data_IF_268711386444
#
_entry.id   IF_268711386444
#
_cell.length_a   1.000
_cell.length_b   1.000
_cell.length_c   1.000
_cell.angle_alpha   90.00
_cell.angle_beta   90.00
_cell.angle_gamma   90.00
#
_symmetry.space_group_name_H-M   'P 1'
#
loop_
_entity.id
_entity.type
_entity.pdbx_description
1 polymer ?
#
# COMPACT_ATOMS: atom_id res chain seq x y z
N UNK A 1 -18.62 19.96 10.36
CA UNK A 1 -17.35 19.80 9.71
C UNK A 1 -16.68 18.91 10.47
N UNK A 2 -16.84 18.51 11.77
CA UNK A 2 -15.60 17.43 12.24
C UNK A 2 -15.20 16.40 11.53
N UNK A 3 -16.28 15.56 10.95
CA UNK A 3 -16.34 14.16 10.36
C UNK A 3 -15.82 14.56 8.95
N UNK A 4 -16.00 15.50 7.88
CA UNK A 4 -15.21 15.59 6.80
C UNK A 4 -13.58 16.19 6.82
N UNK A 5 -13.30 16.85 8.01
CA UNK A 5 -11.94 16.95 8.31
C UNK A 5 -11.01 15.72 9.00
N UNK A 6 -11.97 14.90 9.74
CA UNK A 6 -11.63 13.54 10.05
C UNK A 6 -11.33 12.53 8.68
N UNK A 7 -11.96 12.61 7.17
CA UNK A 7 -12.19 11.83 6.59
C UNK A 7 -10.79 12.38 5.58
N UNK A 8 -10.44 13.95 5.25
CA UNK A 8 -9.88 14.39 4.96
C UNK A 8 -8.27 13.72 5.17
N UNK A 9 -8.35 14.16 6.85
CA UNK A 9 -6.99 13.72 7.66
C UNK A 9 -6.91 12.27 7.65
N UNK A 10 -7.61 11.20 7.66
CA UNK A 10 -7.37 9.72 7.38
C UNK A 10 -7.06 9.32 5.75
N UNK A 11 -7.33 10.34 5.21
CA UNK A 11 -6.89 9.81 3.38
C UNK A 11 -5.86 10.61 3.30
N UNK A 12 -5.66 11.86 3.69
CA UNK A 12 -3.92 12.49 3.55
C UNK A 12 -2.90 11.76 3.91
N UNK A 13 -3.25 10.84 5.18
CA UNK A 13 -1.83 10.22 6.23
C UNK A 13 -2.51 8.57 5.41
N UNK A 14 -3.16 7.92 4.95
CA UNK A 14 -3.36 6.97 4.13
C UNK A 14 -2.38 7.38 3.22
N UNK A 15 -2.17 8.75 2.04
CA UNK A 15 -1.68 8.51 0.72
C UNK A 15 -0.10 9.16 1.48
N UNK A 16 0.32 9.77 2.88
CA UNK A 16 1.25 9.88 2.96
C UNK A 16 2.01 8.63 3.39
N UNK A 17 1.39 7.75 3.95
CA UNK A 17 1.80 6.01 4.56
C UNK A 17 2.59 5.53 3.20
N UNK A 18 1.62 5.15 2.00
CA UNK A 18 1.89 4.09 0.74
C UNK A 18 3.26 4.71 -0.03
N UNK A 19 4.15 5.84 0.40
CA UNK A 19 5.42 5.83 -0.25
C UNK A 19 6.19 5.79 0.75
N UNK A 20 6.66 5.66 1.95
CA UNK A 20 7.42 4.81 2.66
C UNK A 20 7.39 3.62 2.54
N UNK A 21 6.03 3.13 2.63
CA UNK A 21 5.94 1.18 3.19
C UNK A 21 6.52 0.49 1.53
N UNK A 22 5.91 1.19 0.18
CA UNK A 22 6.40 1.24 -0.96
C UNK A 22 7.92 0.97 -1.08
N UNK A 23 8.67 2.09 -0.78
CA UNK A 23 10.15 2.02 -0.70
C UNK A 23 10.80 1.26 -0.01
N UNK A 24 10.27 0.98 1.56
CA UNK A 24 10.34 -0.42 2.09
C UNK A 24 10.71 -1.67 1.66
N UNK A 25 9.15 -1.47 0.98
CA UNK A 25 9.46 -2.65 0.15
C UNK A 25 10.36 -3.14 -0.92
N UNK A 26 10.37 -2.07 -1.86
CA UNK A 26 11.67 -2.22 -3.07
C UNK A 26 13.43 -2.59 -2.34
N UNK A 27 13.30 -2.13 -1.30
CA UNK A 27 14.38 -2.06 -1.09
C UNK A 27 14.74 -3.31 -0.24
N UNK A 28 13.97 -3.63 0.02
CA UNK A 28 14.10 -5.70 0.65
C UNK A 28 14.15 -6.64 -0.29
N UNK A 29 13.87 -6.52 -1.54
CA UNK A 29 13.61 -7.34 -2.65
C UNK A 29 14.37 -7.13 -4.02
N UNK A 30 15.76 -6.24 -3.58
CA UNK A 30 16.64 -6.17 -4.85
C UNK A 30 17.38 -7.45 -4.99
N UNK A 31 17.57 -8.06 -5.54
CA UNK A 31 17.97 -9.45 -6.43
C UNK A 31 17.74 -8.59 -7.93
N UNK A 32 19.27 -8.99 -8.60
CA UNK A 32 19.57 -8.26 -9.81
C UNK A 32 18.26 -9.09 -11.31
N UNK A 33 18.59 -10.38 -10.78
CA UNK A 33 18.18 -11.12 -12.13
C UNK A 33 16.69 -11.37 -12.26
N UNK A 34 15.87 -10.75 -11.24
CA UNK A 34 14.21 -11.17 -11.93
C UNK A 34 13.50 -10.20 -12.09
N UNK A 35 14.50 -8.76 -12.24
CA UNK A 35 13.81 -7.40 -12.08
C UNK A 35 12.52 -7.08 -13.78
N UNK A 36 13.05 -7.42 -14.45
CA UNK A 36 12.07 -7.17 -15.61
C UNK A 36 10.97 -7.92 -15.48
N UNK A 37 10.71 -9.15 -15.08
CA UNK A 37 9.53 -9.99 -14.70
C UNK A 37 8.86 -9.33 -13.79
N UNK A 38 9.64 -8.97 -12.43
CA UNK A 38 8.72 -8.50 -11.39
C UNK A 38 7.97 -6.82 -11.58
N UNK A 39 8.90 -6.18 -12.58
CA UNK A 39 8.76 -4.73 -13.17
C UNK A 39 6.61 -4.84 -14.14
N UNK A 40 7.23 -6.26 -15.01
CA UNK A 40 6.13 -6.43 -15.88
C UNK A 40 4.81 -6.90 -15.29
N UNK A 41 4.98 -7.77 -14.26
CA UNK A 41 3.94 -8.57 -13.61
C UNK A 41 3.65 -6.97 -12.33
N UNK A 42 4.15 -5.95 -11.82
CA UNK A 42 3.63 -5.11 -10.99
C UNK A 42 2.73 -4.15 -11.75
N UNK A 43 3.59 -3.85 -12.88
CA UNK A 43 2.69 -2.68 -14.25
C UNK A 43 1.35 -3.47 -14.57
N UNK A 44 1.24 -4.69 -14.96
CA UNK A 44 0.27 -5.63 -15.07
C UNK A 44 -0.83 -5.80 -14.79
N UNK A 45 -1.09 -5.75 -12.90
CA UNK A 45 -1.94 -5.85 -12.03
C UNK A 45 -2.24 -4.47 -11.81
N UNK A 46 -0.88 -2.85 -11.77
CA UNK A 46 -1.71 -1.56 -11.88
C UNK A 46 -2.48 -1.08 -12.88
N UNK A 47 -2.49 -1.55 -14.10
CA UNK A 47 -2.84 -1.40 -15.61
C UNK A 47 -3.85 -1.79 -15.50
N UNK A 48 -4.05 -2.76 -15.13
CA UNK A 48 -5.38 -4.03 -15.07
C UNK A 48 -6.55 -3.22 -13.92
N UNK A 49 -5.77 -2.43 -12.58
CA UNK A 49 -6.16 -1.93 -12.03
C UNK A 49 -6.89 -0.82 -11.77
N UNK A 50 -6.44 -0.01 -13.20
CA UNK A 50 -6.83 1.15 -13.40
C UNK A 50 -8.42 1.14 -14.84
N UNK A 51 -7.71 -0.14 -14.97
CA UNK A 51 -8.87 -0.39 -16.74
C UNK A 51 -10.35 -0.92 -15.86
N UNK A 52 -9.88 -1.79 -15.09
CA UNK A 52 -11.32 -2.11 -14.10
C UNK A 52 -11.89 -1.73 -13.05
N UNK A 53 -10.93 -0.68 -12.77
CA UNK A 53 -12.04 0.35 -11.33
C UNK A 53 -12.41 1.74 -12.71
N UNK A 54 -12.12 1.72 -13.56
CA UNK A 54 -12.73 2.82 -14.26
C UNK A 54 -14.16 2.28 -15.40
N UNK A 55 -13.94 0.91 -15.83
CA UNK A 55 -15.49 0.17 -15.93
C UNK A 55 -16.60 0.04 -15.35
N UNK A 56 -15.87 -0.35 -13.73
CA UNK A 56 -16.58 -0.29 -12.82
C UNK A 56 -17.16 0.67 -12.38
N UNK A 57 -16.14 2.20 -12.19
CA UNK A 57 -16.88 3.15 -11.67
C UNK A 57 -17.98 3.71 -12.85
N UNK A 58 -17.72 3.78 -14.01
CA UNK A 58 -18.52 4.57 -14.75
C UNK A 58 -20.26 3.24 -15.17
N UNK A 59 -19.52 2.35 -15.57
CA UNK A 59 -20.95 1.04 -14.83
C UNK A 59 -22.08 1.98 -14.16
N UNK A 60 -20.95 1.66 -12.80
CA UNK A 60 -22.06 2.08 -11.36
C UNK A 60 -22.82 3.24 -11.50
N UNK A 61 -21.55 4.62 -11.77
CA UNK A 61 -22.05 6.10 -12.14
C UNK A 61 -23.58 5.98 -12.82
N UNK A 62 -23.56 5.12 -14.30
CA UNK A 62 -24.63 5.49 -15.20
C UNK A 62 -25.86 4.40 -14.71
N UNK A 63 -25.64 3.73 -13.82
CA UNK A 63 -27.19 2.72 -13.34
C UNK A 63 -27.34 2.97 -11.95
N UNK A 64 -26.61 3.70 -11.17
CA UNK A 64 -26.96 3.74 -9.70
C UNK A 64 -26.74 5.31 -9.12
N UNK A 65 -25.96 6.44 -10.02
CA UNK A 65 -25.11 7.33 -10.02
C UNK A 65 -24.24 7.73 -9.08
N UNK A 66 -23.61 8.77 -8.97
CA UNK A 66 -22.05 8.92 -8.65
C UNK A 66 -21.68 8.98 -7.39
N UNK A 67 -23.07 8.67 -6.11
CA UNK A 67 -22.59 8.57 -5.15
C UNK A 67 -22.37 6.86 -4.55
N UNK A 68 -23.30 5.65 -5.30
CA UNK A 68 -23.15 4.63 -5.51
C UNK A 68 -21.94 4.14 -5.49
N UNK A 69 -21.61 4.64 -6.97
CA UNK A 69 -20.16 4.76 -7.54
C UNK A 69 -18.51 4.68 -5.90
N UNK A 70 -18.91 5.71 -5.89
CA UNK A 70 -18.25 6.25 -4.89
C UNK A 70 -18.10 5.70 -3.52
N UNK A 71 -19.07 4.97 -2.99
CA UNK A 71 -19.79 4.23 -2.00
C UNK A 71 -18.95 2.65 -2.17
N UNK A 72 -19.01 2.07 -3.29
CA UNK A 72 -18.57 0.94 -3.51
C UNK A 72 -17.28 0.91 -3.49
N UNK A 73 -16.51 1.67 -4.42
CA UNK A 73 -14.75 1.76 -4.69
C UNK A 73 -14.31 2.49 -3.50
N UNK A 74 -14.74 3.75 -2.11
CA UNK A 74 -14.50 3.11 -0.82
C UNK A 74 -14.25 2.28 -0.54
N UNK A 75 -15.24 1.30 -0.12
CA UNK A 75 -15.47 -0.05 0.43
C UNK A 75 -14.87 -0.96 -0.26
N UNK A 76 -14.42 -1.34 -1.38
CA UNK A 76 -13.51 -2.08 -1.94
C UNK A 76 -12.07 -1.69 -1.59
N UNK A 77 -11.70 -0.40 -1.74
CA UNK A 77 -10.47 0.47 -0.74
C UNK A 77 -10.59 -0.24 0.08
N UNK A 78 -11.13 -0.06 1.55
CA UNK A 78 -11.24 -0.02 2.63
C UNK A 78 -11.01 -1.65 2.91
N UNK A 79 -11.84 -2.81 2.26
CA UNK A 79 -12.02 -4.31 2.44
C UNK A 79 -9.93 -4.79 2.03
N UNK A 80 -9.93 -4.10 1.09
CA UNK A 80 -8.34 -4.70 0.37
C UNK A 80 -7.23 -3.96 1.81
N UNK A 81 -7.84 -2.65 2.46
CA UNK A 81 -6.62 -2.13 3.49
C UNK A 81 -6.69 -3.11 4.89
N UNK A 82 -8.36 -3.77 5.07
CA UNK A 82 -8.54 -4.81 6.76
C UNK A 82 -7.76 -6.02 5.86
N UNK A 83 -8.35 -6.51 4.96
CA UNK A 83 -7.43 -7.82 4.40
C UNK A 83 -6.04 -7.49 4.68
N UNK A 84 -4.76 -6.94 3.81
CA UNK A 84 -3.38 -6.86 3.86
C UNK A 84 -3.24 -6.41 5.38
N UNK A 85 -3.89 -5.39 6.33
CA UNK A 85 -3.78 -5.49 7.84
C UNK A 85 -3.60 -7.22 8.44
N UNK A 86 -4.68 -7.88 7.93
CA UNK A 86 -5.16 -8.82 8.42
C UNK A 86 -3.74 -10.02 8.27
N UNK A 87 -3.38 -10.40 6.55
CA UNK A 87 -2.84 -11.03 6.01
C UNK A 87 -0.99 -11.13 6.26
N UNK A 88 -0.93 -9.66 6.53
CA UNK A 88 0.73 -8.76 6.36
C UNK A 88 1.13 -9.03 7.82
N UNK A 89 1.87 -10.35 8.30
CA UNK A 89 2.90 -10.25 9.79
C UNK A 89 4.16 -9.58 9.26
N UNK A 90 4.13 -8.14 10.48
CA UNK A 90 5.63 -7.79 10.90
C UNK A 90 6.41 -8.77 10.28
N UNK A 91 7.21 -8.39 9.93
CA UNK A 91 8.54 -9.22 9.43
C UNK A 91 9.70 -8.17 9.39
N UNK A 92 9.86 -6.93 10.42
CA UNK A 92 10.38 -6.30 10.89
C UNK A 92 11.45 -6.99 11.73
N UNK A 93 12.78 -6.96 11.57
CA UNK A 93 13.74 -7.85 12.69
C UNK A 93 13.40 -7.06 13.81
N UNK A 94 13.53 -7.14 15.12
CA UNK A 94 13.28 -6.97 16.70
C UNK A 94 15.01 -6.41 16.13
N UNK A 95 15.65 -5.18 15.87
CA UNK A 95 16.27 -4.08 16.33
C UNK A 95 17.34 -5.06 17.14
N UNK A 96 18.78 -5.65 16.03
CA UNK A 96 19.74 -6.41 16.52
C UNK A 96 20.77 -5.88 17.12
N UNK A 97 20.52 -5.49 18.91
CA UNK A 97 21.55 -4.94 19.90
C UNK A 97 22.81 -5.35 19.64
N UNK A 98 23.66 -4.84 18.57
CA UNK A 98 24.89 -5.21 18.61
C UNK A 98 25.89 -5.54 19.77
N UNK A 99 26.41 -6.53 20.03
CA UNK A 99 26.80 -6.70 21.77
C UNK A 99 28.31 -5.52 21.37
N UNK A 100 28.29 -4.78 22.97
CA UNK A 100 28.95 -3.67 23.38
C UNK A 100 30.69 -4.41 23.43
N UNK A 101 30.95 -5.29 22.83
CA UNK A 101 32.02 -5.97 23.59
C UNK A 101 33.31 -5.83 22.46
N UNK A 102 32.54 -4.70 21.26
CA UNK A 102 33.83 -4.62 20.23
C UNK A 102 34.46 -3.63 20.83
N UNK A 103 34.47 -2.43 21.49
CA UNK A 103 34.89 -1.08 21.94
C UNK A 103 35.69 -1.57 23.08
N UNK A 104 36.18 -2.27 23.52
CA UNK A 104 37.64 -2.96 24.13
C UNK A 104 39.32 -3.68 23.92
N UNK A 105 38.88 -3.40 22.56
CA UNK A 105 40.46 -3.90 21.87
C UNK A 105 40.85 -3.07 20.71
N UNK A 106 40.98 -1.38 21.27
CA UNK A 106 41.57 -0.72 20.80
C UNK A 106 41.84 0.11 21.89
N UNK A 107 43.30 0.20 22.41
CA UNK A 107 43.52 0.93 23.35
C UNK A 107 45.08 -0.02 23.54
#
# INVERSE_FOLDING_TARGET
FGWWALSMGLLGLGTALVYPTLLATIADVAHPDWRASAVGVYRLWRDSGYAIGALLAGVLADLFGISWAIGVIAGVTFLSGVVVSGVMRETLPARRELPRSTLHNVS
#
